data_IF_414838950623
#
_entry.id   IF_414838950623
#
_cell.length_a   1.000
_cell.length_b   1.000
_cell.length_c   1.000
_cell.angle_alpha   90.00
_cell.angle_beta   90.00
_cell.angle_gamma   90.00
#
_symmetry.space_group_name_H-M   'P 1'
#
loop_
_entity.id
_entity.type
_entity.pdbx_description
1 polymer ?
#
# COMPACT_ATOMS: atom_id res chain seq x y z
N UNK A 1 -0.06 9.42 23.25
CA UNK A 1 0.54 9.42 22.43
C UNK A 1 1.30 7.72 22.07
N UNK A 2 0.34 7.09 20.58
CA UNK A 2 0.93 5.49 20.44
C UNK A 2 0.92 5.88 19.09
N UNK A 3 2.05 5.85 18.64
CA UNK A 3 2.39 5.45 17.18
C UNK A 3 2.63 4.08 17.14
N UNK A 4 1.36 3.41 16.58
CA UNK A 4 1.55 1.56 16.26
C UNK A 4 3.21 1.58 15.57
N UNK A 5 3.88 0.50 16.18
CA UNK A 5 5.24 1.24 16.53
C UNK A 5 6.02 1.13 14.99
N UNK A 6 5.64 0.66 14.14
CA UNK A 6 6.28 0.45 12.47
C UNK A 6 5.97 1.22 11.58
N UNK A 7 4.57 1.94 11.26
CA UNK A 7 4.54 3.00 9.88
C UNK A 7 5.56 2.22 8.60
N UNK A 8 4.95 0.87 8.94
CA UNK A 8 6.00 -0.13 7.96
C UNK A 8 4.64 0.15 6.55
N UNK A 9 4.41 0.72 6.21
CA UNK A 9 3.21 0.45 4.76
C UNK A 9 2.47 2.17 5.18
N UNK A 10 3.11 2.94 3.82
CA UNK A 10 2.11 4.13 3.90
C UNK A 10 1.59 4.00 1.79
N UNK A 11 -0.16 4.59 3.05
CA UNK A 11 -1.03 4.76 1.56
C UNK A 11 -0.38 5.92 1.02
N UNK A 12 -0.30 5.98 -0.51
CA UNK A 12 0.09 7.55 -0.83
C UNK A 12 -1.13 7.83 -2.24
N UNK A 13 -2.04 8.27 -2.24
CA UNK A 13 -3.00 8.24 -3.00
C UNK A 13 -3.09 10.04 -3.75
N UNK A 14 -3.13 10.01 -4.90
CA UNK A 14 -3.55 11.57 -5.68
C UNK A 14 -5.10 12.05 -5.38
N UNK A 15 -5.29 13.39 -5.40
CA UNK A 15 -6.63 14.16 -5.20
C UNK A 15 -6.96 13.67 -6.52
N UNK A 16 -6.91 13.39 -7.11
CA UNK A 16 -7.91 12.87 -9.03
C UNK A 16 -8.17 11.36 -8.67
N UNK A 17 -7.30 10.47 -7.50
CA UNK A 17 -7.77 9.10 -7.39
C UNK A 17 -7.36 8.48 -8.43
N UNK A 18 -6.77 9.00 -9.68
CA UNK A 18 -5.84 8.32 -10.90
C UNK A 18 -4.74 7.61 -10.49
N UNK A 19 -3.99 7.54 -9.31
CA UNK A 19 -2.98 6.98 -8.74
C UNK A 19 -2.89 6.88 -7.09
N UNK A 20 -1.78 5.79 -7.03
CA UNK A 20 -2.55 4.75 -5.89
C UNK A 20 -0.53 4.19 -5.67
N UNK A 21 -0.71 4.70 -4.87
CA UNK A 21 1.01 3.96 -4.55
C UNK A 21 0.78 3.44 -2.84
N UNK A 22 1.26 1.65 -2.57
CA UNK A 22 1.49 1.76 -1.06
C UNK A 22 3.10 0.82 -1.45
N UNK A 23 3.79 2.05 -0.65
CA UNK A 23 5.16 2.06 -0.12
C UNK A 23 5.24 1.39 1.06
N UNK A 24 6.04 0.14 1.17
CA UNK A 24 6.26 -0.68 2.30
C UNK A 24 8.01 -0.29 2.33
N UNK A 25 7.98 -0.16 3.81
CA UNK A 25 9.79 0.04 4.16
C UNK A 25 10.56 -1.54 4.34
N UNK A 26 9.49 -2.70 4.49
CA UNK A 26 10.20 -3.73 4.56
C UNK A 26 10.26 -4.24 3.17
N UNK A 27 10.98 -5.41 2.59
CA UNK A 27 11.31 -5.88 0.93
C UNK A 27 9.78 -6.72 0.79
N UNK A 28 9.60 -7.50 2.02
CA UNK A 28 8.11 -7.99 1.98
C UNK A 28 7.33 -7.90 3.04
N UNK A 29 6.19 -7.38 2.08
CA UNK A 29 5.24 -6.38 2.95
C UNK A 29 3.82 -8.29 3.14
N UNK A 30 3.51 -8.82 4.04
CA UNK A 30 2.58 -9.10 4.14
C UNK A 30 1.16 -9.52 3.32
N UNK A 31 0.68 -10.28 2.77
CA UNK A 31 -0.11 -10.31 2.00
C UNK A 31 -1.83 -9.64 2.16
N UNK A 32 -1.98 -10.23 4.03
CA UNK A 32 -2.76 -9.86 4.55
C UNK A 32 -2.95 -8.24 4.80
N UNK A 33 -2.07 -7.65 5.69
CA UNK A 33 -1.66 -6.07 5.18
C UNK A 33 -1.86 -4.95 4.30
N UNK A 34 -1.39 -5.76 3.17
CA UNK A 34 -1.52 -5.41 2.02
C UNK A 34 -2.96 -5.19 1.19
N UNK A 35 -3.49 -6.06 1.41
CA UNK A 35 -5.11 -6.80 1.08
C UNK A 35 -5.74 -5.20 2.23
N UNK A 36 -5.55 -5.32 3.54
CA UNK A 36 -6.50 -4.16 4.18
C UNK A 36 -6.12 -3.19 3.87
N UNK A 37 -5.15 -2.76 3.30
CA UNK A 37 -4.09 -1.14 2.64
C UNK A 37 -5.18 -0.97 1.26
N UNK A 38 -5.26 -2.12 0.31
CA UNK A 38 -6.52 -1.80 -0.70
C UNK A 38 -7.53 -1.89 -0.87
N UNK A 39 -8.27 -3.08 0.67
CA UNK A 39 -9.54 -2.29 0.91
C UNK A 39 -9.70 -0.91 1.27
N UNK A 40 -8.94 -0.76 2.19
CA UNK A 40 -9.38 1.20 2.67
C UNK A 40 -9.26 1.75 1.35
N UNK A 41 -8.30 1.56 0.40
CA UNK A 41 -7.79 2.44 -1.05
C UNK A 41 -9.17 2.46 -1.23
N UNK A 42 -9.94 1.02 -1.65
CA UNK A 42 -11.42 1.32 -2.03
C UNK A 42 -12.70 2.04 -1.53
N UNK A 43 -12.29 1.73 -0.20
CA UNK A 43 -13.20 2.71 0.14
C UNK A 43 -13.35 4.01 0.08
N UNK A 44 -12.03 4.94 -0.15
CA UNK A 44 -11.49 6.00 -0.71
C UNK A 44 -12.40 6.25 -2.10
N UNK A 45 -12.47 5.49 -2.80
CA UNK A 45 -13.07 5.48 -4.00
C UNK A 45 -11.55 5.37 -4.89
N UNK A 46 -10.59 5.01 -4.99
CA UNK A 46 -9.21 4.44 -5.65
C UNK A 46 -10.01 2.87 -6.19
N UNK A 47 -9.42 2.77 -7.59
CA UNK A 47 -9.32 1.92 -8.42
C UNK A 47 -8.17 1.19 -8.26
N UNK A 48 -8.80 -0.06 -7.03
CA UNK A 48 -7.56 -1.24 -6.59
C UNK A 48 -7.24 -2.21 -7.64
N UNK A 49 -7.89 -2.30 -8.61
CA UNK A 49 -7.98 -3.75 -10.22
C UNK A 49 -6.95 -2.84 -10.90
N UNK A 50 -5.94 -1.67 -10.68
CA UNK A 50 -5.60 -1.76 -11.75
C UNK A 50 -3.91 -1.13 -10.83
N UNK A 51 -3.99 -1.68 -9.37
CA UNK A 51 -2.94 -2.02 -8.95
C UNK A 51 -1.89 -3.10 -9.28
N UNK A 52 -0.81 -2.44 -9.38
CA UNK A 52 0.61 -3.37 -10.56
C UNK A 52 1.23 -3.64 -9.43
N UNK A 53 1.80 -4.81 -8.95
CA UNK A 53 2.42 -5.67 -7.65
C UNK A 53 3.96 -5.26 -8.57
N UNK A 54 4.95 -4.28 -7.81
CA UNK A 54 5.91 -4.60 -8.12
C UNK A 54 6.64 -5.70 -7.57
N UNK A 55 7.33 -6.33 -8.76
CA UNK A 55 8.13 -7.60 -8.38
C UNK A 55 9.59 -7.05 -7.15
N UNK A 56 9.87 -7.78 -6.20
CA UNK A 56 10.61 -7.97 -5.44
C UNK A 56 12.02 -7.66 -6.19
N UNK A 57 12.48 -6.18 -5.62
CA UNK A 57 13.85 -6.47 -6.14
C UNK A 57 14.88 -7.54 -6.48
N UNK A 58 15.70 -7.81 -7.59
CA UNK A 58 16.61 -8.91 -7.75
C UNK A 58 17.21 -8.93 -6.71
N UNK A 59 17.50 -9.36 -5.55
CA UNK A 59 18.90 -9.49 -5.03
C UNK A 59 18.69 -8.74 -2.95
N UNK A 60 17.24 -9.00 -2.78
CA UNK A 60 17.47 -8.62 -1.38
C UNK A 60 17.97 -9.87 -0.81
#
# INVERSE_FOLDING_TARGET
LKLDREYQVALVGTPNREYLWVLSRVPHLDEATLQAELEYARTLGFDVDRVVRSAPLPGA
#
